data_IF_924077953847
#
_entry.id   IF_924077953847
#
_cell.length_a   1.000
_cell.length_b   1.000
_cell.length_c   1.000
_cell.angle_alpha   90.00
_cell.angle_beta   90.00
_cell.angle_gamma   90.00
#
_symmetry.space_group_name_H-M   'P 1'
#
loop_
_entity.id
_entity.type
_entity.pdbx_description
1 polymer ?
#
# COMPACT_ATOMS: atom_id res chain seq x y z
N UNK A 1 1.21 6.30 8.80
CA UNK A 1 1.58 6.37 7.55
C UNK A 1 -0.02 6.46 6.67
N UNK A 2 0.53 7.68 5.40
CA UNK A 2 -1.06 8.07 4.69
C UNK A 2 -1.03 6.84 3.98
N UNK A 3 -2.49 6.62 3.67
CA UNK A 3 -2.86 5.21 3.43
C UNK A 3 -2.33 5.05 1.42
N UNK A 4 -1.83 6.42 0.65
CA UNK A 4 -1.42 6.49 -0.50
C UNK A 4 0.39 5.63 -0.53
N UNK A 5 0.94 5.71 0.77
CA UNK A 5 2.24 5.33 0.08
C UNK A 5 2.59 3.53 -0.04
N UNK A 6 1.54 2.78 0.51
CA UNK A 6 1.98 1.38 -0.27
C UNK A 6 0.31 0.78 -1.27
N UNK A 7 -0.44 1.35 -1.78
CA UNK A 7 -0.99 1.37 -2.79
C UNK A 7 -0.46 1.52 -4.08
N UNK A 8 0.29 2.59 -4.36
CA UNK A 8 0.96 2.88 -5.00
C UNK A 8 1.74 1.95 -5.84
N UNK A 9 2.61 1.32 -4.92
CA UNK A 9 4.06 0.18 -5.72
C UNK A 9 3.27 -0.65 -5.91
N UNK A 10 1.91 -1.67 -4.98
CA UNK A 10 1.38 -2.54 -5.61
C UNK A 10 0.71 -2.33 -6.64
N UNK A 11 0.23 -1.33 -7.01
CA UNK A 11 -0.54 -1.07 -8.18
C UNK A 11 0.49 -1.26 -9.54
N UNK A 12 1.95 -0.69 -9.48
CA UNK A 12 3.03 -0.50 -10.39
C UNK A 12 3.30 -2.24 -10.60
N UNK A 13 3.93 -3.08 -9.05
CA UNK A 13 3.69 -4.30 -9.41
C UNK A 13 2.68 -5.22 -10.23
N UNK A 14 1.52 -4.98 -10.41
CA UNK A 14 0.62 -5.53 -10.84
C UNK A 14 0.62 -5.52 -11.82
N UNK A 15 0.65 -4.50 -12.56
CA UNK A 15 0.91 -3.98 -13.78
C UNK A 15 1.73 -4.87 -14.87
N UNK A 16 3.19 -4.76 -14.21
CA UNK A 16 3.89 -5.68 -14.39
C UNK A 16 3.90 -6.83 -15.02
N UNK A 17 3.38 -7.89 -13.62
CA UNK A 17 3.04 -8.76 -13.51
C UNK A 17 2.11 -9.63 -14.96
N UNK A 18 1.06 -8.66 -14.98
CA UNK A 18 0.18 -8.71 -16.11
C UNK A 18 0.58 -8.41 -17.48
N UNK A 19 1.82 -7.56 -18.00
CA UNK A 19 2.48 -7.58 -18.82
C UNK A 19 3.00 -8.57 -18.97
N UNK A 20 3.86 -9.29 -18.34
CA UNK A 20 4.84 -10.10 -18.56
C UNK A 20 3.84 -11.20 -18.95
N UNK A 21 2.77 -11.96 -18.28
CA UNK A 21 2.09 -12.64 -18.55
C UNK A 21 1.18 -12.73 -19.93
N UNK A 22 1.05 -11.31 -20.10
CA UNK A 22 0.06 -11.43 -21.59
C UNK A 22 1.06 -11.07 -22.62
N UNK A 23 1.91 -11.24 -22.68
CA UNK A 23 3.38 -11.31 -23.46
C UNK A 23 4.14 -12.68 -23.70
N UNK A 24 3.49 -13.61 -22.92
CA UNK A 24 3.91 -14.99 -23.28
C UNK A 24 3.05 -15.60 -24.75
N UNK A 25 4.26 -16.50 -25.24
CA UNK A 25 3.61 -16.88 -26.56
C UNK A 25 2.01 -17.04 -26.21
N UNK A 26 2.01 -18.09 -25.31
CA UNK A 26 0.59 -19.16 -25.13
C UNK A 26 -0.69 -18.18 -24.91
N UNK A 27 -0.24 -16.28 -24.87
CA UNK A 27 -1.37 -15.76 -24.65
C UNK A 27 -1.66 -14.65 -25.46
N UNK A 28 -0.98 -15.16 -26.65
CA UNK A 28 -0.65 -14.01 -28.10
C UNK A 28 -1.70 -14.45 -28.86
N UNK A 29 -2.75 -15.56 -29.06
CA UNK A 29 -4.21 -15.03 -29.58
C UNK A 29 -5.03 -14.47 -28.64
N UNK A 30 -5.03 -14.03 -27.53
CA UNK A 30 -5.78 -12.78 -26.63
C UNK A 30 -5.46 -11.51 -27.65
N UNK A 31 -6.64 -10.66 -28.31
CA UNK A 31 -6.36 -9.58 -28.82
C UNK A 31 -5.71 -8.74 -27.90
N UNK A 32 -4.84 -7.41 -28.34
CA UNK A 32 -4.78 -6.74 -27.36
C UNK A 32 -5.42 -5.87 -26.04
N UNK A 33 -6.86 -5.48 -26.82
CA UNK A 33 -8.18 -5.01 -26.45
C UNK A 33 -8.20 -5.84 -24.96
N UNK A 34 -8.47 -7.28 -25.27
CA UNK A 34 -8.89 -8.21 -24.47
C UNK A 34 -7.25 -8.15 -23.25
N UNK A 35 -6.06 -8.07 -23.32
CA UNK A 35 -5.09 -8.05 -22.74
C UNK A 35 -5.01 -6.84 -21.75
N UNK A 36 -5.68 -5.70 -22.11
CA UNK A 36 -5.74 -4.61 -21.20
C UNK A 36 -6.67 -4.35 -20.62
N UNK A 37 -7.90 -4.96 -20.91
CA UNK A 37 -8.88 -5.36 -19.91
C UNK A 37 -8.75 -6.09 -18.80
N UNK A 38 -7.87 -7.42 -19.09
CA UNK A 38 -7.66 -8.37 -17.97
C UNK A 38 -6.23 -7.49 -17.44
N UNK A 39 -5.77 -6.68 -17.33
CA UNK A 39 -4.62 -6.04 -17.15
C UNK A 39 -5.52 -5.12 -15.79
N UNK A 40 -6.90 -3.88 -16.49
CA UNK A 40 -7.55 -3.38 -16.09
C UNK A 40 -7.73 -4.04 -14.53
N UNK A 41 -8.57 -5.06 -14.59
CA UNK A 41 -9.16 -6.12 -14.02
C UNK A 41 -8.67 -6.39 -13.09
N UNK A 42 -7.65 -6.87 -13.23
CA UNK A 42 -6.44 -7.42 -12.02
C UNK A 42 -6.27 -6.74 -11.54
N UNK A 43 -5.88 -5.04 -11.83
CA UNK A 43 -5.46 -4.19 -11.34
C UNK A 43 -6.24 -3.70 -9.80
N UNK A 44 -7.64 -3.33 -10.22
CA UNK A 44 -8.54 -2.64 -9.73
C UNK A 44 -9.35 -3.62 -8.35
N UNK A 45 -9.21 -5.38 -8.97
CA UNK A 45 -9.21 -6.38 -8.15
C UNK A 45 -7.92 -6.55 -6.88
N UNK A 46 -7.19 -6.61 -7.29
CA UNK A 46 -5.98 -6.59 -6.29
C UNK A 46 -5.94 -5.47 -5.59
N UNK A 47 -6.38 -3.85 -6.68
CA UNK A 47 -6.13 -3.13 -5.02
C UNK A 47 -7.55 -2.65 -4.07
N UNK A 48 -8.86 -3.77 -4.66
CA UNK A 48 -9.67 -3.57 -3.48
C UNK A 48 -8.91 -4.60 -2.64
N UNK A 49 -8.66 -5.64 -3.38
CA UNK A 49 -8.07 -6.82 -1.78
C UNK A 49 -7.75 -5.98 -0.79
N UNK A 50 -5.73 -5.34 -1.54
CA UNK A 50 -5.03 -4.32 -1.20
C UNK A 50 -5.54 -3.58 0.07
N UNK A 51 -6.54 -2.53 -0.10
CA UNK A 51 -7.22 -1.74 0.45
C UNK A 51 -8.57 -2.44 1.98
N UNK A 52 -8.45 -3.83 1.67
CA UNK A 52 -9.19 -4.50 2.77
C UNK A 52 -8.25 -5.13 3.46
N UNK A 53 -6.95 -5.44 3.16
CA UNK A 53 -6.61 -5.96 4.21
C UNK A 53 -5.43 -5.43 4.68
N UNK A 54 -5.04 -4.23 4.26
CA UNK A 54 -4.22 -3.34 4.79
C UNK A 54 -5.03 -2.34 5.43
N UNK A 55 -6.15 -2.38 5.51
CA UNK A 55 -7.08 -1.52 6.53
C UNK A 55 -6.30 -1.37 7.72
N UNK A 56 -5.71 -0.48 7.88
CA UNK A 56 -4.91 -0.04 9.44
C UNK A 56 -5.79 -0.62 10.59
N UNK A 57 -5.09 -1.59 11.20
CA UNK A 57 -5.46 -1.40 12.54
C UNK A 57 -6.02 -0.48 13.53
N UNK A 58 -7.28 -0.33 13.71
CA UNK A 58 -8.81 0.35 13.73
C UNK A 58 -8.42 0.39 15.27
N UNK A 59 -8.24 -1.17 15.64
CA UNK A 59 -8.42 -1.40 17.15
C UNK A 59 -6.98 -1.07 17.31
N UNK A 60 -6.91 0.19 17.64
CA UNK A 60 -5.61 0.97 19.09
C UNK A 60 -6.06 0.07 20.19
N UNK A 61 -5.89 -1.53 20.06
CA UNK A 61 -5.38 -1.75 21.47
C UNK A 61 -4.69 -1.66 22.18
N UNK A 62 -3.44 -0.99 21.48
CA UNK A 62 -2.30 -0.46 22.42
C UNK A 62 -1.93 1.02 21.83
N UNK A 63 -2.69 1.83 22.75
CA UNK A 63 -2.26 3.11 22.34
C UNK A 63 -0.77 3.46 23.19
N UNK A 64 0.28 3.47 22.32
CA UNK A 64 1.47 3.76 22.80
C UNK A 64 1.16 4.73 23.69
N UNK A 65 1.79 4.66 25.18
CA UNK A 65 1.42 5.74 25.93
C UNK A 65 2.38 6.89 25.66
N UNK A 66 1.59 7.85 25.33
CA UNK A 66 2.40 9.24 25.38
C UNK A 66 3.03 9.41 26.38
N UNK A 67 4.67 9.45 25.83
CA UNK A 67 5.22 10.11 26.76
C UNK A 67 4.90 11.11 26.74
N UNK A 68 3.84 12.34 27.65
CA UNK A 68 4.20 13.16 28.54
C UNK A 68 5.11 13.42 29.30
N UNK A 69 6.34 13.12 29.17
CA UNK A 69 7.56 13.10 30.43
C UNK A 69 7.97 14.69 30.35
N UNK A 70 6.97 15.43 30.93
CA UNK A 70 6.57 16.62 31.65
C UNK A 70 8.10 17.62 31.80
N UNK A 71 7.89 18.81 30.66
CA UNK A 71 8.55 19.88 31.14
C UNK A 71 8.56 19.90 32.68
N UNK A 72 9.99 20.01 32.81
CA UNK A 72 10.29 20.48 34.34
C UNK A 72 11.59 21.63 34.02
N UNK A 73 11.01 22.97 33.81
CA UNK A 73 11.99 24.04 33.99
C UNK A 73 12.40 23.94 35.34
N UNK A 74 13.58 23.92 36.16
CA UNK A 74 14.36 24.38 36.96
C UNK A 74 15.93 24.82 36.82
N UNK A 75 15.63 25.82 36.65
CA UNK A 75 16.70 26.91 37.11
C UNK A 75 17.42 26.92 38.09
N UNK A 76 19.17 27.09 38.20
CA UNK A 76 19.86 26.57 38.81
C UNK A 76 21.66 27.02 38.42
N UNK A 77 21.57 28.28 39.04
CA UNK A 77 22.92 29.08 39.01
C UNK A 77 23.68 28.53 39.96
N UNK A 78 25.35 28.23 39.86
CA UNK A 78 26.74 28.20 40.72
C UNK A 78 27.51 27.78 40.31
N UNK A 79 28.54 28.85 40.30
CA UNK A 79 30.16 28.26 39.95
C UNK A 79 30.83 27.72 38.99
#
# INVERSE_FOLDING_TARGET
MKKSKVIIPIMVIVVVLAAILLSQEEYNEVTIINKILIALGAAIVSSSIGYILLKPDIDKVDSKPSANHTENKKKGSGK
#
